data_IF_169748136378
#
_entry.id   IF_169748136378
#
_cell.length_a   1.000
_cell.length_b   1.000
_cell.length_c   1.000
_cell.angle_alpha   90.00
_cell.angle_beta   90.00
_cell.angle_gamma   90.00
#
_symmetry.space_group_name_H-M   'P 1'
#
loop_
_entity.id
_entity.type
_entity.pdbx_description
1 polymer ?
#
# COMPACT_ATOMS: atom_id res chain seq x y z
N UNK A 1 -3.61 8.80 32.71
CA UNK A 1 -3.57 7.18 31.91
C UNK A 1 -3.18 8.04 30.38
N UNK A 2 -1.92 7.71 30.11
CA UNK A 2 -1.38 8.00 28.41
C UNK A 2 -2.30 7.49 27.57
N UNK A 3 -3.04 8.32 26.66
CA UNK A 3 -3.73 7.75 25.28
C UNK A 3 -3.60 6.58 24.14
N UNK A 4 -1.86 7.37 24.24
CA UNK A 4 -0.92 6.02 23.61
C UNK A 4 -0.48 4.58 24.15
N UNK A 5 -0.46 4.34 25.20
CA UNK A 5 -0.85 3.25 26.35
C UNK A 5 -1.58 2.48 25.73
N UNK A 6 -3.22 3.24 25.98
CA UNK A 6 -4.71 2.46 25.92
C UNK A 6 -4.61 1.66 24.55
N UNK A 7 -4.18 2.74 23.41
CA UNK A 7 -4.19 2.11 21.80
C UNK A 7 -3.30 0.69 21.79
N UNK A 8 -1.76 0.69 22.03
CA UNK A 8 -0.86 -0.32 22.45
C UNK A 8 -1.13 -1.30 23.10
N UNK A 9 -2.14 -1.19 24.53
CA UNK A 9 -2.58 -2.39 25.36
C UNK A 9 -3.49 -2.79 24.24
N UNK A 10 -4.93 -1.92 23.49
CA UNK A 10 -6.00 -2.77 22.59
C UNK A 10 -5.47 -3.05 21.66
N UNK A 11 -4.12 -3.16 21.07
CA UNK A 11 -3.74 -3.70 19.87
C UNK A 11 -3.02 -5.16 20.47
N UNK A 12 -2.49 -5.12 22.01
CA UNK A 12 -1.69 -6.17 22.36
C UNK A 12 -2.99 -7.64 22.90
N UNK A 13 -4.06 -6.63 23.12
CA UNK A 13 -4.98 -7.53 23.84
C UNK A 13 -5.79 -8.52 22.72
N UNK A 14 -5.63 -7.94 21.32
CA UNK A 14 -6.19 -8.22 20.06
C UNK A 14 -5.29 -9.04 19.45
N UNK A 15 -3.99 -8.94 19.74
CA UNK A 15 -3.05 -10.18 19.40
C UNK A 15 -2.88 -11.43 19.96
N UNK A 16 -3.28 -11.04 21.56
CA UNK A 16 -3.55 -12.42 22.59
C UNK A 16 -4.46 -12.43 22.17
N UNK A 17 -5.87 -12.21 22.07
CA UNK A 17 -7.00 -12.82 21.66
C UNK A 17 -7.04 -13.65 20.57
N UNK A 18 -6.18 -13.01 19.22
CA UNK A 18 -5.60 -13.84 17.89
C UNK A 18 -4.94 -15.10 18.58
N UNK A 19 -4.16 -15.29 19.07
CA UNK A 19 -2.54 -16.17 19.67
C UNK A 19 -3.64 -17.16 20.21
N UNK A 20 -4.35 -17.12 21.31
CA UNK A 20 -5.36 -17.78 21.69
C UNK A 20 -6.46 -18.39 20.91
N UNK A 21 -6.85 -18.20 20.06
CA UNK A 21 -7.96 -18.53 19.19
C UNK A 21 -7.27 -19.36 18.21
N UNK A 22 -5.63 -18.67 17.81
CA UNK A 22 -5.17 -19.89 16.96
C UNK A 22 -4.74 -21.16 17.95
N UNK A 23 -4.90 -21.47 18.96
CA UNK A 23 -4.02 -22.52 19.49
C UNK A 23 -3.31 -22.14 19.96
N UNK A 24 -2.25 -21.00 19.52
CA UNK A 24 -0.47 -21.16 19.55
C UNK A 24 -0.24 -21.04 20.96
N UNK A 25 -0.85 -22.09 21.74
CA UNK A 25 -0.48 -22.30 23.33
C UNK A 25 1.36 -22.55 23.18
N UNK A 26 1.56 -21.91 24.86
CA UNK A 26 3.43 -21.93 25.43
C UNK A 26 3.36 -23.21 24.85
N UNK A 27 4.16 -23.99 24.16
CA UNK A 27 4.62 -25.62 24.25
C UNK A 27 5.38 -25.58 25.74
N UNK A 28 5.00 -26.09 26.68
CA UNK A 28 5.68 -26.57 27.78
C UNK A 28 6.78 -27.32 27.52
N UNK A 29 8.23 -27.26 27.49
CA UNK A 29 9.13 -27.71 27.49
C UNK A 29 9.21 -29.42 28.60
N UNK A 30 9.27 -30.68 28.04
CA UNK A 30 9.54 -31.41 29.55
C UNK A 30 10.78 -31.81 29.62
N UNK A 31 11.51 -30.67 30.01
CA UNK A 31 12.75 -30.95 30.67
C UNK A 31 13.22 -29.75 30.98
N UNK A 32 13.92 -29.56 32.12
CA UNK A 32 14.57 -28.29 32.96
C UNK A 32 15.16 -27.25 32.11
N UNK A 33 15.01 -26.25 31.41
CA UNK A 33 15.65 -25.53 30.34
C UNK A 33 15.73 -24.04 31.19
N UNK A 34 16.39 -23.71 32.03
CA UNK A 34 16.21 -22.30 32.92
C UNK A 34 16.66 -21.10 32.36
N UNK A 35 16.26 -20.97 31.10
CA UNK A 35 16.16 -19.88 30.29
C UNK A 35 15.00 -19.23 29.70
N UNK A 36 14.49 -18.49 30.32
CA UNK A 36 13.17 -18.12 28.92
C UNK A 36 13.34 -17.94 28.06
N UNK A 37 12.90 -18.89 27.07
CA UNK A 37 13.00 -18.50 25.38
C UNK A 37 11.64 -17.56 25.08
N UNK A 38 12.25 -16.43 24.70
CA UNK A 38 10.92 -15.71 23.95
C UNK A 38 10.46 -16.33 22.84
N UNK A 39 9.29 -16.64 22.83
CA UNK A 39 8.48 -17.01 21.52
C UNK A 39 8.77 -15.63 20.24
N UNK A 40 9.29 -15.99 19.46
CA UNK A 40 9.08 -15.28 18.51
C UNK A 40 8.33 -15.11 17.31
N UNK A 41 7.35 -14.54 16.69
CA UNK A 41 6.36 -15.02 15.97
C UNK A 41 7.02 -13.86 15.21
N UNK A 42 6.89 -14.61 13.23
CA UNK A 42 6.93 -14.26 12.54
C UNK A 42 6.09 -13.76 11.80
N UNK A 43 5.20 -12.47 11.43
CA UNK A 43 4.70 -12.35 10.53
C UNK A 43 5.07 -12.05 8.66
N UNK A 44 4.33 -13.13 8.05
CA UNK A 44 4.62 -13.18 6.69
C UNK A 44 3.33 -12.21 6.03
N UNK A 45 2.97 -11.44 5.66
CA UNK A 45 2.36 -11.29 4.40
C UNK A 45 2.16 -11.70 3.46
N UNK A 46 1.39 -12.90 3.11
CA UNK A 46 1.01 -13.59 1.95
C UNK A 46 0.45 -12.98 0.87
N UNK A 47 1.04 -11.52 0.55
CA UNK A 47 0.61 -10.81 -0.29
C UNK A 47 0.99 -9.82 -1.21
N UNK A 48 1.63 -10.47 -2.32
CA UNK A 48 2.51 -10.22 -3.10
C UNK A 48 3.14 -9.10 -3.26
N UNK A 49 3.67 -9.95 -2.03
CA UNK A 49 5.71 -8.88 -2.60
C UNK A 49 5.81 -8.92 -4.49
N UNK A 50 6.12 -7.70 -5.16
CA UNK A 50 6.46 -7.96 -6.17
C UNK A 50 7.18 -9.13 -6.77
N UNK A 51 7.44 -10.20 -6.32
CA UNK A 51 7.67 -11.50 -6.87
C UNK A 51 6.39 -11.84 -7.81
N UNK A 52 7.27 -11.81 -9.46
CA UNK A 52 6.07 -11.82 -10.66
C UNK A 52 5.47 -12.74 -10.89
N UNK A 53 4.68 -13.73 -9.89
CA UNK A 53 3.83 -14.36 -10.06
C UNK A 53 2.61 -14.95 -8.59
N UNK A 54 1.45 -14.52 -8.63
CA UNK A 54 0.65 -14.69 -8.00
C UNK A 54 0.60 -16.05 -7.09
N UNK A 55 1.21 -17.12 -6.99
CA UNK A 55 1.58 -18.38 -6.63
C UNK A 55 1.85 -18.65 -5.62
N UNK A 56 0.99 -19.43 -4.33
CA UNK A 56 1.49 -19.15 -2.89
C UNK A 56 3.28 -20.47 -2.80
N UNK A 57 3.81 -20.76 -3.77
CA UNK A 57 4.76 -21.66 -3.71
C UNK A 57 5.40 -20.60 -3.02
N UNK A 58 5.86 -19.57 -3.60
CA UNK A 58 7.49 -18.44 -3.43
C UNK A 58 6.93 -18.62 -1.78
N UNK A 59 6.13 -18.56 -1.00
CA UNK A 59 6.06 -18.06 0.44
C UNK A 59 6.72 -19.08 1.26
N UNK A 60 6.46 -20.32 0.77
CA UNK A 60 6.95 -21.70 1.55
C UNK A 60 8.55 -21.54 1.83
N UNK A 61 9.30 -21.09 0.62
CA UNK A 61 10.13 -20.85 0.37
C UNK A 61 11.43 -20.05 1.44
N UNK A 62 10.22 -18.54 1.31
CA UNK A 62 10.87 -17.98 2.88
C UNK A 62 10.69 -18.13 4.06
N UNK A 63 10.25 -18.80 4.42
CA UNK A 63 9.56 -19.70 5.46
C UNK A 63 11.49 -19.95 6.18
N UNK A 64 11.66 -19.21 7.30
CA UNK A 64 12.88 -20.02 8.04
C UNK A 64 12.69 -21.74 8.47
N UNK A 65 13.51 -22.74 8.14
CA UNK A 65 13.38 -23.68 8.58
C UNK A 65 14.19 -23.78 9.84
N UNK A 66 12.92 -23.67 11.05
CA UNK A 66 13.41 -23.58 12.60
C UNK A 66 12.67 -25.13 13.37
N UNK A 67 13.00 -25.15 13.87
CA UNK A 67 12.44 -26.10 15.27
C UNK A 67 11.78 -25.79 15.82
N UNK A 68 11.77 -24.39 16.43
CA UNK A 68 10.60 -24.00 16.99
C UNK A 68 10.52 -22.77 16.93
N UNK A 69 9.07 -21.79 16.45
CA UNK A 69 9.00 -20.99 15.80
C UNK A 69 6.99 -20.66 15.53
N UNK A 70 6.87 -19.87 15.66
CA UNK A 70 4.93 -19.83 14.66
C UNK A 70 4.93 -18.50 14.03
N UNK A 71 4.64 -18.89 12.73
CA UNK A 71 4.22 -18.28 11.90
C UNK A 71 3.04 -17.59 11.40
N UNK A 72 2.24 -16.50 11.39
CA UNK A 72 1.33 -15.51 10.73
C UNK A 72 1.43 -15.05 10.00
N UNK A 73 0.58 -15.99 9.29
CA UNK A 73 0.01 -15.67 7.40
C UNK A 73 -0.92 -14.51 7.32
N UNK A 74 -0.75 -13.73 7.33
CA UNK A 74 -2.13 -12.87 6.00
C UNK A 74 -2.14 -13.41 4.51
N UNK A 75 -3.53 -13.81 4.24
CA UNK A 75 -3.71 -13.53 2.58
C UNK A 75 -5.11 -13.36 2.72
N UNK A 76 -5.57 -12.96 1.48
CA UNK A 76 -7.09 -12.95 0.16
C UNK A 76 -7.29 -14.42 -0.10
N UNK A 77 -6.17 -14.32 -0.54
CA UNK A 77 -6.31 -16.13 -1.20
C UNK A 77 -6.61 -17.48 -0.14
N UNK A 78 -7.82 -17.81 -0.23
CA UNK A 78 -7.98 -19.15 0.91
C UNK A 78 -6.80 -20.52 0.53
N UNK A 79 -7.01 -20.58 -0.70
CA UNK A 79 -5.77 -21.74 -1.62
C UNK A 79 -4.55 -21.69 -0.58
N UNK A 80 -3.73 -20.42 -0.61
CA UNK A 80 -2.40 -20.15 -0.39
C UNK A 80 -2.35 -20.60 1.74
N UNK A 81 -3.69 -19.65 2.14
CA UNK A 81 -3.98 -20.12 3.63
C UNK A 81 -4.12 -21.48 3.68
N UNK A 82 -4.63 -22.32 2.89
CA UNK A 82 -4.95 -23.82 3.54
C UNK A 82 -3.56 -25.01 3.42
N UNK A 83 -2.72 -24.07 1.91
CA UNK A 83 -1.62 -25.06 1.81
C UNK A 83 -0.37 -24.56 2.60
N UNK A 84 -0.42 -23.66 3.01
CA UNK A 84 0.95 -23.20 4.15
C UNK A 84 0.74 -22.90 5.72
N UNK A 85 -0.74 -23.08 6.36
CA UNK A 85 -0.71 -22.55 7.44
C UNK A 85 -1.70 -24.48 7.80
N UNK A 86 -1.10 -24.29 9.27
CA UNK A 86 -2.06 -25.65 10.04
C UNK A 86 -3.12 -25.35 10.23
N UNK A 87 -3.36 -23.85 10.92
CA UNK A 87 -4.97 -23.46 11.30
C UNK A 87 -4.94 -22.15 10.12
N UNK A 88 -5.92 -22.10 9.79
CA UNK A 88 -6.88 -20.84 9.30
C UNK A 88 -7.84 -20.08 9.80
N UNK A 89 -7.96 -18.74 10.57
CA UNK A 89 -9.07 -18.32 10.87
C UNK A 89 -9.53 -17.10 9.74
N UNK A 90 -10.84 -16.82 9.40
CA UNK A 90 -10.83 -16.15 8.25
C UNK A 90 -12.02 -14.99 9.15
N UNK A 91 -11.03 -13.93 8.63
CA UNK A 91 -11.58 -12.40 9.67
C UNK A 91 -12.76 -11.66 8.76
N UNK A 92 -13.86 -11.79 9.45
CA UNK A 92 -15.34 -11.43 8.85
C UNK A 92 -15.32 -9.72 8.48
N UNK A 93 -15.67 -9.03 7.82
CA UNK A 93 -16.37 -7.39 8.40
C UNK A 93 -16.52 -7.19 9.34
N UNK A 94 -16.50 -6.35 9.39
CA UNK A 94 -17.07 -5.31 11.13
C UNK A 94 -18.46 -5.41 10.41
N UNK A 95 -18.93 -5.70 12.15
CA UNK A 95 -20.16 -5.67 12.22
C UNK A 95 -20.31 -3.81 12.04
N UNK A 96 -22.07 -3.64 11.90
CA UNK A 96 -22.59 -2.09 12.25
C UNK A 96 -21.67 -1.47 13.22
N UNK A 97 -21.95 -1.97 14.45
CA UNK A 97 -21.53 -1.00 15.90
C UNK A 97 -19.97 -1.08 15.82
N UNK A 98 -19.00 -2.25 15.40
CA UNK A 98 -17.59 -1.99 15.11
C UNK A 98 -17.75 -0.55 14.23
N UNK A 99 -18.37 -0.60 12.89
CA UNK A 99 -17.74 0.57 11.95
C UNK A 99 -18.41 1.84 12.48
N UNK A 100 -19.59 2.02 12.92
CA UNK A 100 -20.07 3.12 13.57
C UNK A 100 -18.88 3.91 14.60
N UNK A 101 -18.52 2.88 15.41
CA UNK A 101 -17.87 3.66 16.57
C UNK A 101 -16.09 3.94 15.69
N UNK A 102 -16.06 2.97 14.73
CA UNK A 102 -14.56 3.26 13.67
C UNK A 102 -15.05 4.63 13.52
N UNK A 103 -16.02 4.86 12.77
CA UNK A 103 -16.52 6.10 11.79
C UNK A 103 -16.56 7.33 13.03
N UNK A 104 -16.66 7.25 14.02
CA UNK A 104 -17.16 8.66 15.19
C UNK A 104 -15.99 8.59 16.09
N UNK A 105 -15.15 7.27 16.12
CA UNK A 105 -13.72 7.90 16.65
C UNK A 105 -12.59 8.33 15.68
N UNK A 106 -12.88 8.35 14.26
CA UNK A 106 -11.90 8.76 13.57
C UNK A 106 -12.12 10.40 13.56
N UNK A 107 -13.64 10.67 13.86
CA UNK A 107 -14.51 11.76 13.72
C UNK A 107 -13.53 12.55 14.88
N UNK A 108 -13.51 12.08 16.24
CA UNK A 108 -12.97 12.67 17.33
C UNK A 108 -14.07 14.17 17.97
N UNK A 109 -15.42 13.90 17.74
CA UNK A 109 -16.29 15.34 18.54
C UNK A 109 -16.37 14.95 20.16
N UNK A 110 -16.63 15.57 20.97
CA UNK A 110 -16.90 15.29 21.93
C UNK A 110 -18.14 14.83 22.61
N UNK A 111 -19.25 15.53 21.29
CA UNK A 111 -20.65 14.81 21.57
C UNK A 111 -21.06 14.67 20.28
N UNK A 112 -21.71 13.71 20.49
CA UNK A 112 -22.79 13.28 19.00
C UNK A 112 -24.34 13.00 19.06
N UNK A 113 -25.36 13.81 18.51
CA UNK A 113 -26.88 13.64 18.76
C UNK A 113 -27.00 11.93 18.30
N UNK A 114 -28.38 11.70 18.96
CA UNK A 114 -28.92 10.48 18.91
C UNK A 114 -28.74 10.56 17.10
N UNK A 115 -29.38 11.17 16.52
CA UNK A 115 -29.44 11.35 14.87
C UNK A 115 -28.27 11.09 14.23
N UNK A 116 -27.10 11.68 14.81
CA UNK A 116 -25.51 11.49 14.39
C UNK A 116 -25.26 10.38 14.25
N UNK A 117 -25.52 9.79 15.29
CA UNK A 117 -25.11 8.16 15.71
C UNK A 117 -25.76 7.57 14.73
N UNK A 118 -27.18 7.24 14.60
CA UNK A 118 -28.02 6.31 13.86
C UNK A 118 -27.83 6.93 12.39
N UNK A 119 -26.94 8.04 11.95
CA UNK A 119 -26.65 8.42 10.82
C UNK A 119 -25.40 7.73 10.25
N UNK A 120 -24.39 7.67 11.28
CA UNK A 120 -22.87 6.87 11.42
C UNK A 120 -23.63 5.37 11.41
N UNK A 121 -24.58 4.77 12.12
CA UNK A 121 -24.96 3.68 11.96
C UNK A 121 -25.37 3.44 10.69
N UNK A 122 -26.10 3.91 9.95
CA UNK A 122 -26.51 4.06 8.01
C UNK A 122 -25.77 4.05 7.55
N UNK A 123 -24.44 4.81 7.44
CA UNK A 123 -23.34 5.01 6.39
C UNK A 123 -22.62 3.62 6.80
N UNK A 124 -21.92 2.95 8.34
CA UNK A 124 -20.99 1.61 8.37
C UNK A 124 -22.19 0.69 7.63
N UNK A 125 -23.93 0.52 7.54
CA UNK A 125 -24.23 -0.51 7.29
C UNK A 125 -23.81 -0.16 5.65
N UNK A 126 -24.30 1.24 4.84
CA UNK A 126 -24.01 1.16 3.67
C UNK A 126 -22.85 0.47 2.97
N UNK A 127 -21.66 0.65 4.02
CA UNK A 127 -20.27 0.75 3.56
C UNK A 127 -19.73 -1.03 3.60
N UNK A 128 -20.82 -1.92 4.30
CA UNK A 128 -20.83 -3.25 4.64
C UNK A 128 -19.73 -3.77 5.42
N UNK A 129 -19.72 -2.64 6.35
CA UNK A 129 -18.93 -2.62 7.14
C UNK A 129 -17.16 -2.58 7.01
N UNK A 130 -16.89 -2.13 5.94
CA UNK A 130 -16.00 -2.27 5.05
C UNK A 130 -14.70 -1.41 6.15
N UNK A 131 -13.49 -1.86 7.27
CA UNK A 131 -13.23 -0.52 7.65
C UNK A 131 -12.10 0.20 6.73
N UNK A 132 -11.40 0.32 6.22
CA UNK A 132 -11.32 1.19 4.91
C UNK A 132 -12.01 1.83 4.66
N UNK A 133 -13.23 1.65 4.00
CA UNK A 133 -14.49 2.63 3.34
C UNK A 133 -15.01 3.00 4.55
N UNK A 134 -14.76 2.73 5.79
CA UNK A 134 -15.51 3.91 6.78
C UNK A 134 -14.34 5.00 7.15
N UNK A 135 -13.15 4.19 7.39
CA UNK A 135 -11.85 5.46 7.67
C UNK A 135 -12.13 6.21 6.21
N UNK A 136 -12.20 5.90 4.86
CA UNK A 136 -12.44 7.12 3.88
C UNK A 136 -13.43 7.97 4.03
N UNK A 137 -14.81 7.48 4.49
CA UNK A 137 -15.84 8.50 4.67
C UNK A 137 -15.64 9.41 5.93
N UNK A 138 -14.57 9.06 6.54
CA UNK A 138 -15.02 9.78 8.22
C UNK A 138 -13.62 10.76 8.01
N UNK A 139 -12.87 10.25 7.01
CA UNK A 139 -11.06 11.23 6.93
C UNK A 139 -12.50 12.39 5.80
N UNK A 140 -13.13 12.01 5.05
CA UNK A 140 -13.24 13.16 4.47
C UNK A 140 -14.40 14.18 5.11
N UNK A 141 -15.41 13.51 5.92
CA UNK A 141 -16.08 14.17 6.80
C UNK A 141 -14.92 14.89 7.76
N UNK A 142 -13.95 14.92 8.44
CA UNK A 142 -13.27 15.43 8.80
C UNK A 142 -12.51 16.65 7.80
N UNK A 143 -11.64 16.27 6.96
CA UNK A 143 -11.54 17.39 6.23
C UNK A 143 -12.49 18.71 5.73
N UNK A 144 -13.76 17.81 5.61
CA UNK A 144 -14.67 19.35 4.99
C UNK A 144 -15.12 19.78 6.21
N UNK A 145 -15.08 19.52 7.35
CA UNK A 145 -15.56 19.88 8.39
C UNK A 145 -17.25 19.59 8.98
N UNK A 146 -17.61 18.57 8.58
CA UNK A 146 -18.85 18.39 8.43
C UNK A 146 -19.26 17.22 9.74
N UNK A 147 -20.31 17.37 9.91
CA UNK A 147 -21.04 16.31 10.65
C UNK A 147 -21.34 15.01 9.81
N UNK A 148 -21.85 14.03 10.27
CA UNK A 148 -22.18 12.50 9.32
C UNK A 148 -23.45 12.94 8.60
N UNK A 149 -24.53 13.57 9.48
CA UNK A 149 -25.84 14.44 9.04
C UNK A 149 -25.53 15.36 7.35
N UNK A 150 -24.53 16.40 7.75
CA UNK A 150 -24.04 17.39 6.92
C UNK A 150 -23.65 16.67 5.58
N UNK A 151 -22.38 15.42 6.07
CA UNK A 151 -21.90 14.92 4.91
C UNK A 151 -22.84 13.58 4.31
N UNK A 152 -23.99 13.09 4.44
CA UNK A 152 -24.60 12.08 3.57
C UNK A 152 -25.71 13.20 2.99
N UNK A 153 -26.00 13.98 3.83
CA UNK A 153 -26.98 15.34 2.54
C UNK A 153 -26.34 15.93 1.76
N UNK A 154 -24.88 16.31 1.81
CA UNK A 154 -24.00 17.00 0.61
C UNK A 154 -24.19 15.57 -0.40
N UNK A 155 -23.63 14.72 -0.24
CA UNK A 155 -23.69 13.28 -0.83
C UNK A 155 -24.56 12.76 -1.75
N UNK A 156 -26.40 12.74 -1.01
CA UNK A 156 -27.44 12.45 -1.52
C UNK A 156 -27.79 13.89 -2.67
N UNK A 157 -27.31 15.21 -2.36
CA UNK A 157 -27.13 16.03 -3.60
C UNK A 157 -26.36 16.09 -4.72
N UNK A 158 -25.15 15.59 -4.30
CA UNK A 158 -24.29 15.67 -5.83
C UNK A 158 -24.02 14.23 -6.65
N UNK A 159 -24.46 13.27 -5.26
CA UNK A 159 -24.78 11.70 -6.39
C UNK A 159 -26.01 11.04 -6.24
N UNK A 160 -26.65 11.03 -7.58
CA UNK A 160 -27.80 10.14 -7.76
C UNK A 160 -27.48 9.19 -7.74
N UNK A 161 -26.50 8.69 -7.29
CA UNK A 161 -25.85 7.14 -6.74
C UNK A 161 -26.01 6.91 -5.49
N UNK A 162 -26.63 5.82 -5.25
CA UNK A 162 -26.29 5.52 -3.52
C UNK A 162 -24.82 5.35 -3.28
N UNK A 163 -24.75 5.51 -1.71
CA UNK A 163 -23.56 5.20 -1.32
C UNK A 163 -23.17 4.20 -0.95
N UNK A 164 -22.15 3.62 -1.69
CA UNK A 164 -21.60 2.34 -1.89
C UNK A 164 -20.57 2.46 -1.57
N UNK A 165 -19.53 1.31 -1.23
CA UNK A 165 -18.20 1.30 -1.17
C UNK A 165 -17.39 1.82 -2.26
N UNK A 166 -18.05 1.05 -3.90
CA UNK A 166 -17.17 2.25 -4.95
C UNK A 166 -17.26 3.81 -4.80
N UNK A 167 -18.38 3.91 -4.56
CA UNK A 167 -18.48 5.40 -4.85
C UNK A 167 -18.00 6.38 -3.44
N UNK A 168 -17.90 5.34 -2.14
CA UNK A 168 -16.84 6.01 -1.54
C UNK A 168 -15.60 6.16 -1.63
N UNK A 169 -14.70 5.22 -2.20
CA UNK A 169 -13.47 5.73 -3.63
C UNK A 169 -13.58 6.82 -4.19
N UNK A 170 -14.41 6.44 -5.10
CA UNK A 170 -14.79 7.83 -6.35
C UNK A 170 -14.77 9.07 -5.68
N UNK A 171 -15.83 9.40 -4.41
CA UNK A 171 -15.98 10.31 -4.08
C UNK A 171 -14.78 10.80 -3.16
N UNK A 172 -13.63 10.33 -2.77
CA UNK A 172 -12.59 10.57 -2.49
C UNK A 172 -11.61 11.34 -3.69
N UNK A 173 -11.58 10.41 -4.89
CA UNK A 173 -10.92 10.82 -5.61
C UNK A 173 -11.57 11.92 -6.48
N UNK A 174 -12.58 11.98 -7.23
CA UNK A 174 -13.32 13.07 -7.43
C UNK A 174 -13.01 14.71 -6.47
N UNK A 175 -12.60 14.54 -5.95
CA UNK A 175 -12.39 15.54 -4.91
C UNK A 175 -10.86 16.61 -5.04
N UNK A 176 -9.87 15.46 -5.88
CA UNK A 176 -8.16 15.73 -5.75
C UNK A 176 -8.45 16.82 -7.04
N UNK A 177 -7.53 17.74 -7.11
CA UNK A 177 -7.27 18.91 -7.99
C UNK A 177 -5.69 18.09 -9.20
N UNK A 178 -5.47 18.54 -9.29
CA UNK A 178 -4.58 17.65 -10.63
C UNK A 178 -3.05 17.30 -10.07
N UNK A 179 -2.96 18.19 -9.09
CA UNK A 179 -1.28 18.03 -8.83
C UNK A 179 -1.42 16.52 -7.40
N UNK A 180 -2.83 16.62 -6.88
CA UNK A 180 -3.16 15.40 -5.81
C UNK A 180 -3.16 14.40 -6.91
N UNK A 181 -3.80 14.45 -8.35
CA UNK A 181 -3.71 13.09 -8.93
C UNK A 181 -2.71 13.22 -9.61
N UNK A 182 -1.81 13.46 -9.64
CA UNK A 182 -0.48 12.95 -10.45
C UNK A 182 0.32 12.63 -9.23
N UNK A 183 0.25 13.03 -8.15
CA UNK A 183 0.86 12.48 -6.77
C UNK A 183 0.42 10.87 -6.79
N UNK A 184 -0.78 11.05 -6.54
CA UNK A 184 -1.29 9.53 -5.78
C UNK A 184 -1.21 8.63 -7.50
N UNK A 185 -1.49 8.87 -8.32
CA UNK A 185 -1.39 7.99 -9.92
C UNK A 185 0.36 7.64 -9.84
N UNK A 186 1.14 8.56 -9.47
CA UNK A 186 2.86 7.84 -9.19
C UNK A 186 2.72 6.84 -8.32
N UNK A 187 2.52 6.99 -7.13
CA UNK A 187 1.76 6.06 -5.78
C UNK A 187 1.28 4.90 -6.36
N UNK A 188 -0.01 5.03 -7.22
CA UNK A 188 -0.69 3.77 -7.49
C UNK A 188 0.26 3.30 -8.41
N UNK A 189 1.55 3.72 -9.18
CA UNK A 189 2.81 2.42 -9.83
C UNK A 189 3.79 1.64 -9.14
N UNK A 190 4.08 1.68 -7.85
CA UNK A 190 4.81 2.18 -7.31
C UNK A 190 4.50 0.99 -5.97
N UNK A 191 5.01 0.10 -5.37
CA UNK A 191 4.58 -1.26 -4.61
C UNK A 191 4.15 -0.18 -3.01
N UNK A 192 2.90 -0.87 -2.73
CA UNK A 192 1.97 -0.09 -1.48
C UNK A 192 2.50 0.59 -0.38
N UNK A 193 3.69 -0.47 0.13
CA UNK A 193 3.81 -0.36 1.55
C UNK A 193 5.19 -0.05 1.63
N UNK A 194 5.98 0.71 0.85
CA UNK A 194 7.31 1.07 1.46
C UNK A 194 7.75 2.02 0.33
N UNK A 195 6.50 3.00 -0.22
CA UNK A 195 6.95 4.12 -1.03
C UNK A 195 7.89 4.94 -0.34
N UNK A 196 9.70 5.04 -0.86
CA UNK A 196 10.29 6.61 -0.37
C UNK A 196 9.58 7.89 -0.52
N UNK A 197 9.75 8.69 0.25
CA UNK A 197 9.52 10.17 0.39
C UNK A 197 10.49 10.49 -0.69
N UNK A 198 11.74 10.81 -0.38
CA UNK A 198 12.45 10.80 -1.42
C UNK A 198 12.08 10.38 -3.15
N UNK A 199 11.28 9.54 -3.39
CA UNK A 199 10.82 9.39 -4.35
C UNK A 199 10.06 10.84 -5.41
N UNK A 200 9.36 11.48 -4.44
CA UNK A 200 8.55 12.29 -4.58
C UNK A 200 8.87 14.04 -4.69
N UNK A 201 10.22 13.89 -4.12
CA UNK A 201 11.24 14.58 -4.06
C UNK A 201 13.18 14.44 -4.67
N UNK A 202 12.43 15.18 -6.40
CA UNK A 202 14.12 14.22 -7.21
C UNK A 202 14.71 15.75 -7.09
N UNK A 203 16.50 15.34 -6.80
CA UNK A 203 17.10 16.92 -6.84
C UNK A 203 17.18 17.45 -7.89
N UNK A 204 16.79 18.86 -7.78
CA UNK A 204 16.60 19.91 -8.22
C UNK A 204 17.11 20.19 -9.57
N UNK A 205 18.72 19.84 -9.45
CA UNK A 205 19.45 19.50 -10.73
C UNK A 205 19.19 19.18 -12.16
N UNK A 206 18.14 18.16 -11.55
CA UNK A 206 18.23 16.93 -12.48
C UNK A 206 16.92 17.40 -13.56
N UNK A 207 16.73 16.52 -14.61
CA UNK A 207 15.90 17.26 -15.35
C UNK A 207 14.24 17.27 -14.93
N UNK A 208 14.20 16.00 -14.20
CA UNK A 208 12.70 16.00 -13.63
C UNK A 208 12.56 16.80 -12.60
N UNK A 209 13.53 17.30 -12.22
CA UNK A 209 13.43 18.04 -10.65
C UNK A 209 13.20 19.94 -10.88
N UNK A 210 13.74 19.58 -12.23
CA UNK A 210 13.82 21.35 -13.46
C UNK A 210 12.16 21.20 -13.92
N UNK A 211 11.66 20.07 -14.27
CA UNK A 211 10.12 20.27 -14.89
C UNK A 211 9.08 19.79 -13.77
N UNK A 212 9.39 19.26 -13.40
CA UNK A 212 8.55 18.50 -12.13
C UNK A 212 7.27 17.67 -12.93
N UNK A 213 6.56 16.70 -12.25
CA UNK A 213 5.62 16.35 -12.83
C UNK A 213 4.11 16.99 -11.95
N UNK A 214 4.82 17.84 -11.29
CA UNK A 214 3.57 18.93 -10.43
C UNK A 214 4.10 19.95 -10.45
N UNK A 215 3.30 21.51 -10.06
CA UNK A 215 3.98 22.59 -10.11
C UNK A 215 3.96 23.32 -8.58
N UNK A 216 3.37 22.55 -7.90
CA UNK A 216 2.97 22.89 -6.16
C UNK A 216 4.13 22.48 -5.33
N UNK A 217 4.48 23.06 -4.42
CA UNK A 217 4.89 22.20 -3.03
C UNK A 217 4.29 20.70 -3.13
N UNK A 218 5.13 19.55 -3.73
CA UNK A 218 4.51 18.10 -3.38
C UNK A 218 4.38 17.69 -1.76
N UNK A 219 5.33 18.49 -1.05
CA UNK A 219 4.35 18.17 0.26
C UNK A 219 3.25 18.38 1.01
N UNK A 220 2.85 19.52 0.13
CA UNK A 220 1.47 19.80 0.61
C UNK A 220 -0.04 18.80 0.09
N UNK A 221 0.60 18.44 -1.16
CA UNK A 221 -0.07 17.78 -1.61
C UNK A 221 0.07 16.28 -1.32
N UNK A 222 0.83 15.82 -0.70
CA UNK A 222 1.37 14.55 0.33
C UNK A 222 0.17 14.68 1.96
N UNK A 223 0.05 15.79 2.36
CA UNK A 223 -0.71 16.56 3.62
C UNK A 223 -1.77 16.37 2.81
N UNK A 224 -2.54 16.52 2.23
CA UNK A 224 -3.96 16.76 1.49
C UNK A 224 -4.27 14.95 1.64
N UNK A 225 -3.33 14.37 0.34
CA UNK A 225 -3.83 12.86 0.47
C UNK A 225 -3.52 12.53 1.83
N UNK A 226 -2.80 12.54 3.05
CA UNK A 226 -2.66 12.36 4.47
C UNK A 226 -3.99 11.86 4.85
N UNK A 227 -4.68 13.54 5.37
CA UNK A 227 -5.95 14.28 5.13
C UNK A 227 -6.76 13.12 4.69
N UNK A 228 -6.80 12.88 3.62
CA UNK A 228 -8.25 11.93 3.53
C UNK A 228 -7.65 11.05 3.01
N UNK A 229 -7.12 10.08 4.05
CA UNK A 229 -6.61 8.79 4.09
C UNK A 229 -6.46 7.93 3.14
N UNK A 230 -5.85 8.53 1.68
CA UNK A 230 -5.47 7.89 0.58
C UNK A 230 -3.97 7.21 0.80
N UNK A 231 -2.73 8.46 1.53
CA UNK A 231 -1.85 7.64 1.70
C UNK A 231 -1.65 7.83 3.58
N UNK A 232 -0.90 6.86 3.72
CA UNK A 232 -0.34 7.08 5.16
C UNK A 232 0.76 7.07 5.29
N UNK A 233 1.65 7.36 6.50
CA UNK A 233 3.02 7.49 6.60
C UNK A 233 3.09 6.73 7.67
N UNK A 234 4.35 5.97 7.28
CA UNK A 234 5.01 4.77 8.28
C UNK A 234 5.88 6.13 9.35
N UNK A 235 5.45 6.30 10.85
CA UNK A 235 6.14 6.85 11.78
C UNK A 235 7.55 6.12 12.54
N UNK A 236 7.65 5.07 11.52
CA UNK A 236 9.34 4.22 11.87
C UNK A 236 10.26 4.74 10.70
N UNK A 237 9.77 4.31 9.85
CA UNK A 237 10.90 4.58 8.40
C UNK A 237 10.29 5.78 7.77
N UNK A 238 9.58 6.68 7.95
CA UNK A 238 9.37 7.42 7.26
C UNK A 238 8.30 7.66 5.67
N UNK A 239 8.53 6.32 5.30
CA UNK A 239 7.70 6.11 4.47
C UNK A 239 6.51 6.31 3.82
N UNK A 240 6.23 6.24 3.07
CA UNK A 240 4.22 6.37 2.53
C UNK A 240 3.88 4.96 2.11
N UNK A 241 2.70 4.95 2.67
CA UNK A 241 1.89 3.42 2.15
C UNK A 241 1.03 4.39 1.48
N UNK A 242 0.29 3.36 1.01
CA UNK A 242 -1.29 3.10 0.20
C UNK A 242 -1.62 1.96 -0.03
N UNK A 243 -2.78 1.65 0.57
CA UNK A 243 -3.30 0.44 0.86
C UNK A 243 -3.62 0.09 -0.57
N UNK A 244 -3.99 -1.06 -0.82
CA UNK A 244 -3.14 -2.06 -2.26
C UNK A 244 -4.82 -1.74 -3.13
N UNK A 245 -5.84 -1.75 -2.17
CA UNK A 245 -7.36 -1.60 -2.84
C UNK A 245 -7.77 -0.03 -3.28
N UNK A 246 -7.33 0.74 -2.64
CA UNK A 246 -7.17 2.13 -2.67
C UNK A 246 -6.39 2.19 -4.18
N UNK A 247 -4.98 1.83 -4.29
CA UNK A 247 -4.02 1.89 -5.43
C UNK A 247 -4.88 1.11 -6.79
N UNK A 248 -5.73 0.33 -6.28
CA UNK A 248 -6.46 -0.66 -7.50
C UNK A 248 -7.51 0.35 -7.83
N UNK A 249 -8.75 1.05 -6.72
CA UNK A 249 -9.55 1.70 -7.16
C UNK A 249 -9.08 3.11 -7.94
N UNK A 250 -8.48 3.95 -7.56
CA UNK A 250 -7.38 4.66 -7.96
C UNK A 250 -7.13 4.17 -10.26
N UNK A 251 -6.65 3.34 -10.05
CA UNK A 251 -6.19 2.77 -11.33
C UNK A 251 -7.61 2.87 -11.92
N UNK A 252 -8.73 2.14 -11.54
CA UNK A 252 -10.01 2.44 -12.49
C UNK A 252 -10.16 3.68 -12.74
N UNK A 253 -9.72 4.45 -12.00
CA UNK A 253 -10.97 5.69 -11.73
C UNK A 253 -10.05 6.79 -12.74
N UNK A 254 -8.66 6.75 -12.82
CA UNK A 254 -7.53 7.52 -13.14
C UNK A 254 -7.87 7.96 -14.85
N UNK A 255 -8.48 6.83 -15.49
CA UNK A 255 -8.66 6.77 -16.79
C UNK A 255 -7.63 6.40 -17.74
N UNK A 256 -7.63 6.19 -19.52
CA UNK A 256 -6.57 5.94 -19.95
C UNK A 256 -4.91 6.80 -20.03
N UNK A 257 -5.90 8.01 -20.43
CA UNK A 257 -5.18 9.45 -20.65
C UNK A 257 -3.89 9.19 -19.58
N UNK A 258 -4.39 9.71 -18.35
CA UNK A 258 -3.99 9.92 -16.95
C UNK A 258 -3.12 8.81 -16.39
N UNK A 259 -3.52 7.60 -16.40
CA UNK A 259 -2.48 6.29 -16.30
C UNK A 259 -1.41 6.53 -17.18
N UNK A 260 -1.30 6.57 -18.18
CA UNK A 260 -0.10 6.70 -18.79
C UNK A 260 0.60 7.74 -18.51
N UNK A 261 0.13 8.98 -18.52
CA UNK A 261 1.09 10.21 -17.98
C UNK A 261 1.79 9.57 -16.69
N UNK A 262 0.51 9.20 -15.24
CA UNK A 262 1.02 8.51 -14.37
C UNK A 262 2.33 7.77 -13.90
N UNK A 263 2.13 6.67 -15.29
CA UNK A 263 2.75 5.76 -15.55
C UNK A 263 4.28 6.39 -15.91
N UNK A 264 4.67 7.22 -17.01
CA UNK A 264 5.49 8.12 -17.45
C UNK A 264 6.47 8.93 -16.18
N UNK A 265 5.45 9.38 -15.63
CA UNK A 265 6.01 10.35 -14.44
C UNK A 265 6.77 9.25 -13.34
N UNK A 266 6.43 7.97 -13.38
CA UNK A 266 6.99 6.99 -11.69
C UNK A 266 8.20 6.30 -12.35
N UNK A 267 7.78 6.19 -13.99
CA UNK A 267 9.29 6.13 -14.57
C UNK A 267 10.39 6.81 -14.76
N UNK A 268 9.85 7.86 -14.70
CA UNK A 268 11.23 9.08 -14.82
C UNK A 268 11.50 9.10 -13.17
N UNK A 269 10.78 9.24 -12.25
CA UNK A 269 11.11 9.58 -10.84
C UNK A 269 11.92 8.29 -10.17
N UNK A 270 11.55 7.31 -10.81
CA UNK A 270 12.40 5.75 -10.34
C UNK A 270 13.30 5.87 -11.14
N UNK A 271 13.54 6.54 -12.39
CA UNK A 271 14.86 6.48 -12.87
C UNK A 271 15.85 7.18 -12.59
N UNK A 272 15.40 8.15 -11.84
CA UNK A 272 15.81 9.42 -11.11
C UNK A 272 16.70 8.73 -9.95
N UNK A 273 15.96 8.51 -8.92
CA UNK A 273 16.25 7.73 -7.63
C UNK A 273 16.84 6.51 -7.81
N UNK A 274 17.19 5.44 -9.27
CA UNK A 274 17.73 4.59 -9.31
C UNK A 274 19.01 4.64 -9.70
N UNK A 275 20.39 4.61 -9.12
CA UNK A 275 21.65 4.12 -9.48
C UNK A 275 21.67 3.92 -10.86
N UNK A 276 22.12 4.79 -11.68
CA UNK A 276 22.72 4.24 -13.34
C UNK A 276 24.01 3.82 -13.06
N UNK A 277 24.23 2.61 -14.08
CA UNK A 277 25.58 2.50 -14.19
C UNK A 277 26.29 3.33 -15.25
N UNK A 278 27.60 3.57 -14.91
CA UNK A 278 28.44 4.37 -15.30
C UNK A 278 29.72 3.94 -15.37
N UNK A 279 30.11 4.03 -17.01
CA UNK A 279 31.34 3.21 -17.42
C UNK A 279 31.67 1.22 -16.52
N UNK A 280 31.15 0.50 -16.30
CA UNK A 280 30.68 -0.64 -16.59
C UNK A 280 31.33 -0.71 -14.85
N UNK A 281 31.34 -0.02 -14.01
CA UNK A 281 31.32 -0.26 -12.66
C UNK A 281 30.63 -1.00 -11.82
N UNK A 282 30.88 -1.29 -11.19
CA UNK A 282 30.02 -2.27 -9.68
C UNK A 282 28.84 -0.66 -9.17
N UNK A 283 27.77 -1.63 -9.14
CA UNK A 283 26.68 -0.74 -8.01
C UNK A 283 27.02 -0.69 -6.62
N UNK A 284 27.97 -1.87 -6.21
CA UNK A 284 27.90 -2.14 -4.77
C UNK A 284 27.84 -1.02 -3.73
N UNK A 285 28.25 0.47 -4.20
CA UNK A 285 28.21 1.02 -3.21
C UNK A 285 27.39 1.80 -3.01
N UNK A 286 26.26 1.80 -3.76
CA UNK A 286 24.78 2.22 -3.66
C UNK A 286 23.43 1.02 -3.73
N UNK A 287 23.98 -0.11 -3.76
CA UNK A 287 23.19 -1.30 -3.18
C UNK A 287 22.11 -0.94 -2.44
N UNK A 288 22.41 0.01 -0.91
CA UNK A 288 21.23 0.52 -0.03
C UNK A 288 20.38 1.11 -1.29
N UNK A 289 20.22 1.81 -2.28
CA UNK A 289 19.50 3.19 -2.58
C UNK A 289 18.84 1.80 -3.54
N UNK A 290 19.56 1.23 -4.29
CA UNK A 290 19.13 0.14 -5.25
C UNK A 290 18.17 -0.94 -4.73
N UNK A 291 18.36 -1.21 -3.36
CA UNK A 291 17.51 -2.17 -2.61
C UNK A 291 16.01 -1.45 -2.28
N UNK A 292 16.26 -0.30 -2.11
CA UNK A 292 14.69 0.80 -2.10
C UNK A 292 14.07 0.51 -2.85
N UNK A 293 14.64 0.90 -4.10
CA UNK A 293 14.01 1.25 -5.44
C UNK A 293 13.34 0.00 -6.21
N UNK A 294 14.46 -1.70 -6.54
CA UNK A 294 13.93 -2.68 -7.05
C UNK A 294 12.65 -2.91 -6.90
N UNK A 295 12.35 -3.33 -5.82
CA UNK A 295 10.97 -4.02 -5.79
C UNK A 295 9.65 -2.60 -6.64
N UNK A 296 9.84 -1.23 -7.10
CA UNK A 296 9.21 -0.75 -7.53
C UNK A 296 9.64 -0.42 -8.90
N UNK A 297 10.58 -0.59 -9.21
CA UNK A 297 10.48 -0.75 -10.64
C UNK A 297 10.24 -2.31 -10.95
N UNK A 298 10.38 -3.14 -10.20
CA UNK A 298 9.75 -4.42 -10.58
C UNK A 298 7.88 -4.38 -11.06
N UNK A 299 7.65 -3.28 -10.02
CA UNK A 299 5.74 -3.06 -10.35
C UNK A 299 5.89 -2.63 -11.41
N UNK A 300 6.57 -1.24 -11.85
CA UNK A 300 6.40 -0.90 -13.49
C UNK A 300 6.81 -2.05 -14.41
N UNK A 301 7.37 -2.87 -14.10
CA UNK A 301 7.75 -4.23 -14.73
C UNK A 301 6.40 -5.05 -15.12
N UNK A 302 5.94 -5.09 -13.82
CA UNK A 302 4.54 -6.10 -13.98
C UNK A 302 3.32 -5.32 -14.69
N UNK A 303 3.45 -3.67 -14.27
CA UNK A 303 2.32 -2.88 -14.41
C UNK A 303 1.81 -2.69 -16.31
N UNK A 304 3.47 -2.95 -16.73
CA UNK A 304 3.35 -2.97 -18.49
C UNK A 304 3.11 -4.32 -18.87
N UNK A 305 2.98 -5.73 -18.28
CA UNK A 305 3.03 -6.73 -18.79
C UNK A 305 1.75 -7.39 -18.66
N UNK A 306 0.75 -7.04 -17.45
CA UNK A 306 -0.27 -7.24 -16.85
C UNK A 306 -1.35 -6.40 -17.46
N UNK A 307 -1.36 -5.07 -17.68
CA UNK A 307 -2.30 -4.05 -18.65
C UNK A 307 -1.87 -3.47 -19.88
N UNK A 308 -0.92 -4.39 -20.49
CA UNK A 308 -0.34 -4.53 -21.79
C UNK A 308 0.20 -2.74 -22.07
N UNK A 309 0.30 -1.82 -21.18
CA UNK A 309 1.04 -0.80 -21.61
C UNK A 309 2.45 -0.55 -22.61
N UNK A 310 2.71 -2.22 -22.72
CA UNK A 310 3.52 -1.82 -24.04
C UNK A 310 2.90 -1.42 -25.54
N UNK A 311 2.00 -1.12 -25.38
CA UNK A 311 1.61 -1.02 -27.05
C UNK A 311 0.89 0.99 -27.10
N UNK A 312 2.08 1.55 -25.73
CA UNK A 312 1.79 2.75 -25.49
C UNK A 312 3.15 3.32 -26.25
N UNK A 313 3.24 4.49 -26.97
CA UNK A 313 3.58 5.77 -28.13
C UNK A 313 5.24 5.29 -27.35
N UNK A 314 6.48 4.70 -27.12
CA UNK A 314 7.49 5.03 -26.59
C UNK A 314 8.38 5.66 -27.36
N UNK A 315 9.38 7.05 -27.06
CA UNK A 315 10.36 7.60 -27.07
C UNK A 315 11.62 6.37 -27.13
N UNK A 316 11.71 6.55 -28.11
CA UNK A 316 13.25 5.69 -28.09
C UNK A 316 14.84 5.44 -27.82
N UNK A 317 15.69 4.92 -26.63
CA UNK A 317 15.34 4.15 -25.47
C UNK A 317 14.49 4.80 -24.61
N UNK A 318 13.29 4.55 -24.17
CA UNK A 318 12.49 5.27 -23.62
C UNK A 318 13.35 5.07 -21.95
N UNK A 319 13.16 6.52 -21.10
CA UNK A 319 13.24 6.56 -19.65
C UNK A 319 13.30 5.31 -18.56
N UNK A 320 11.88 4.39 -18.53
CA UNK A 320 11.52 3.20 -18.64
C UNK A 320 12.82 1.96 -18.77
N UNK A 321 12.95 1.75 -20.13
CA UNK A 321 13.53 1.44 -20.61
C UNK A 321 14.97 1.10 -20.11
N UNK A 322 15.35 2.01 -19.46
CA UNK A 322 16.98 2.52 -19.19
C UNK A 322 16.43 2.06 -17.50
N UNK A 323 15.56 2.46 -17.15
CA UNK A 323 15.26 2.48 -16.07
C UNK A 323 15.39 0.52 -15.30
N UNK A 324 14.72 -0.31 -16.14
CA UNK A 324 14.60 -1.56 -16.32
C UNK A 324 16.00 -1.88 -16.43
N UNK A 325 16.57 -1.65 -18.00
CA UNK A 325 18.42 -1.86 -17.61
C UNK A 325 19.20 -1.68 -16.58
N UNK A 326 19.13 -0.92 -15.54
CA UNK A 326 19.87 -0.23 -14.66
C UNK A 326 19.42 -1.24 -13.44
N UNK A 327 18.20 -1.31 -13.32
CA UNK A 327 17.34 -2.47 -12.06
C UNK A 327 17.96 -3.91 -12.39
N UNK A 328 17.81 -4.70 -14.07
CA UNK A 328 18.36 -5.71 -14.60
C UNK A 328 20.50 -6.11 -14.07
N UNK A 329 20.93 -5.03 -13.97
CA UNK A 329 22.37 -5.36 -13.99
C UNK A 329 22.73 -5.17 -12.13
N UNK A 330 21.47 -4.20 -11.53
CA UNK A 330 21.70 -4.78 -9.94
C UNK A 330 21.44 -6.02 -9.52
N UNK A 331 20.33 -6.39 -9.98
CA UNK A 331 19.84 -8.08 -9.87
C UNK A 331 21.01 -9.07 -9.84
N UNK A 332 21.74 -8.71 -11.15
CA UNK A 332 22.93 -9.69 -11.87
C UNK A 332 23.88 -9.76 -10.72
N UNK A 333 24.17 -8.18 -10.10
CA UNK A 333 25.45 -8.46 -9.31
C UNK A 333 24.64 -8.91 -7.89
N UNK A 334 23.54 -9.12 -7.75
CA UNK A 334 22.95 -9.40 -6.82
C UNK A 334 22.66 -11.21 -6.21
N UNK A 335 22.87 -11.87 -7.87
CA UNK A 335 23.15 -13.31 -8.12
C UNK A 335 21.50 -13.70 -8.25
N UNK A 336 20.14 -12.40 -8.37
CA UNK A 336 18.98 -12.89 -8.79
C UNK A 336 18.57 -12.89 -10.10
N UNK A 337 19.09 -14.29 -10.43
CA UNK A 337 18.68 -14.59 -12.14
C UNK A 337 17.37 -14.44 -12.96
N UNK A 338 16.15 -14.72 -12.01
CA UNK A 338 15.26 -14.86 -12.52
C UNK A 338 14.61 -13.38 -12.60
N UNK A 339 14.55 -12.49 -11.76
CA UNK A 339 14.31 -10.93 -11.89
C UNK A 339 14.42 -10.35 -12.94
N UNK A 340 16.06 -10.76 -13.31
CA UNK A 340 16.43 -10.41 -14.44
C UNK A 340 16.48 -10.55 -15.75
N UNK A 341 15.15 -11.88 -15.92
CA UNK A 341 14.80 -12.06 -17.14
C UNK A 341 13.78 -11.43 -17.41
N UNK A 342 12.85 -11.36 -16.43
CA UNK A 342 11.77 -10.68 -16.37
C UNK A 342 11.46 -9.31 -16.36
N UNK A 343 12.40 -8.66 -15.88
CA UNK A 343 13.06 -7.36 -15.97
C UNK A 343 13.11 -7.03 -17.82
N UNK A 344 14.26 -7.77 -18.04
CA UNK A 344 15.03 -8.11 -19.53
C UNK A 344 14.02 -8.13 -20.41
N UNK A 345 13.02 -8.89 -20.27
CA UNK A 345 11.86 -9.50 -21.54
C UNK A 345 11.45 -8.36 -21.61
N UNK A 346 10.69 -7.52 -20.73
CA UNK A 346 9.83 -6.13 -20.26
C UNK A 346 10.47 -5.62 -21.06
N UNK A 347 11.45 -4.64 -21.24
CA UNK A 347 12.05 -4.35 -21.35
C UNK A 347 12.24 -4.12 -23.16
N UNK A 348 12.65 -5.74 -23.90
CA UNK A 348 13.06 -5.74 -25.09
C UNK A 348 11.43 -6.05 -25.29
N UNK A 349 10.45 -6.10 -24.62
CA UNK A 349 8.51 -5.48 -25.39
C UNK A 349 8.38 -4.20 -25.88
N UNK A 350 9.36 -3.08 -24.98
CA UNK A 350 9.25 -1.54 -25.21
C UNK A 350 9.76 -1.18 -25.83
N UNK A 351 11.13 -1.63 -26.45
CA UNK A 351 12.08 -0.99 -27.52
C UNK A 351 10.93 -1.63 -29.22
#
# INVERSE_FOLDING_TARGET
MDPENESQFKTNQRLASLTNALSLGEYSCPKRCSRRKKSKILTLEAWGKVDFVEDGYHIADSIPSAPMGSVLITTRNENVGFQLASNTLRVPPSTVEEGTTLLLTIIQRDNYSKEEREAASNLSRQLDGLPLAVNLMASQMVSRQMSPIQFIKSFERYSERLLTVNTAFHSSFDSLDETLVTVFGVARFVVPDAIPDDLFKPDDDTPIGKEGPWDDPVDEAIQNLISLSLIVIDPITDNYRVHRLVQNECRDWLGPSRRETTFLNASRLLFEAFPGQIHMQTLHPYWPTCKKCIQHAASLSYNVRKFKLHELSWDSPSTFVRLLSNAAWYLTETASCREVDELLETAFMCC
#
